data_IF_792675611322
#
_entry.id   IF_792675611322
#
_cell.length_a   1.000
_cell.length_b   1.000
_cell.length_c   1.000
_cell.angle_alpha   90.00
_cell.angle_beta   90.00
_cell.angle_gamma   90.00
#
_symmetry.space_group_name_H-M   'P 1'
#
loop_
_entity.id
_entity.type
_entity.pdbx_description
1 polymer ?
#
# COMPACT_ATOMS: atom_id res chain seq x y z
N UNK A 1 -26.51 -17.71 -37.76
CA UNK A 1 -25.17 -16.83 -37.57
C UNK A 1 -24.48 -16.78 -36.23
N UNK A 2 -24.75 -16.34 -34.93
CA UNK A 2 -23.80 -16.61 -34.24
C UNK A 2 -23.75 -17.94 -33.48
N UNK A 3 -24.34 -19.10 -33.45
CA UNK A 3 -24.49 -20.59 -33.61
C UNK A 3 -23.23 -21.23 -34.45
N UNK A 4 -23.46 -20.94 -35.96
CA UNK A 4 -22.58 -21.70 -36.69
C UNK A 4 -21.07 -21.57 -36.70
N UNK A 5 -20.50 -20.28 -36.28
CA UNK A 5 -19.25 -19.84 -35.92
C UNK A 5 -18.42 -21.00 -34.54
N UNK A 6 -19.81 -20.92 -33.72
CA UNK A 6 -19.00 -21.70 -32.42
C UNK A 6 -18.82 -23.56 -33.06
N UNK A 7 -19.92 -23.64 -33.83
CA UNK A 7 -19.61 -25.21 -34.44
C UNK A 7 -18.34 -26.10 -35.36
N UNK A 8 -18.17 -24.61 -35.66
CA UNK A 8 -17.05 -24.93 -36.63
C UNK A 8 -15.61 -24.40 -35.96
N UNK A 9 -16.08 -23.87 -35.08
CA UNK A 9 -14.69 -23.43 -34.06
C UNK A 9 -14.47 -25.13 -33.56
N UNK A 10 -14.90 -25.42 -32.68
CA UNK A 10 -15.43 -26.99 -32.22
C UNK A 10 -14.39 -28.11 -33.30
N UNK A 11 -15.14 -28.11 -34.70
CA UNK A 11 -14.67 -28.96 -35.61
C UNK A 11 -13.18 -29.13 -35.95
N UNK A 12 -13.00 -27.48 -36.03
CA UNK A 12 -11.15 -27.36 -35.91
C UNK A 12 -10.41 -27.70 -34.55
N UNK A 13 -11.45 -27.10 -33.90
CA UNK A 13 -10.34 -27.54 -32.46
C UNK A 13 -10.34 -29.37 -32.27
N UNK A 14 -11.00 -30.50 -33.18
CA UNK A 14 -11.29 -31.50 -33.09
C UNK A 14 -10.19 -32.06 -33.59
N UNK A 15 -10.02 -31.38 -34.88
CA UNK A 15 -8.79 -31.91 -36.07
C UNK A 15 -7.42 -31.69 -35.34
N UNK A 16 -7.30 -30.49 -34.82
CA UNK A 16 -5.88 -30.08 -34.88
C UNK A 16 -5.50 -30.97 -33.34
N UNK A 17 -6.60 -31.18 -32.59
CA UNK A 17 -6.58 -32.29 -31.45
C UNK A 17 -5.99 -33.77 -31.93
N UNK A 18 -6.82 -34.08 -32.76
CA UNK A 18 -6.22 -35.39 -33.39
C UNK A 18 -5.12 -35.64 -34.25
N UNK A 19 -4.80 -34.45 -34.86
CA UNK A 19 -3.39 -34.38 -35.42
C UNK A 19 -2.39 -34.24 -34.39
N UNK A 20 -2.76 -33.25 -33.65
CA UNK A 20 -1.33 -33.57 -32.30
C UNK A 20 -1.57 -34.84 -31.63
N UNK A 21 -2.19 -35.93 -31.49
CA UNK A 21 -1.96 -37.04 -30.88
C UNK A 21 -1.59 -37.68 -31.83
N UNK A 22 -1.28 -37.96 -33.10
CA UNK A 22 -1.07 -38.60 -34.30
C UNK A 22 0.83 -38.34 -34.24
N UNK A 23 0.46 -37.10 -34.70
CA UNK A 23 2.42 -36.50 -33.83
C UNK A 23 2.72 -36.98 -32.93
N UNK A 24 2.07 -36.88 -31.62
CA UNK A 24 3.12 -37.91 -30.90
C UNK A 24 3.09 -39.09 -30.39
N UNK A 25 2.35 -39.98 -31.32
CA UNK A 25 2.35 -41.42 -31.26
C UNK A 25 3.64 -41.71 -32.10
N UNK A 26 4.13 -40.67 -32.95
CA UNK A 26 5.32 -40.79 -33.81
C UNK A 26 6.35 -40.69 -33.23
N UNK A 27 6.64 -40.32 -31.92
CA UNK A 27 7.71 -39.19 -31.08
C UNK A 27 8.43 -40.72 -30.25
N UNK A 28 9.93 -41.44 -30.07
CA UNK A 28 9.87 -42.17 -29.32
C UNK A 28 9.69 -41.81 -27.81
N UNK A 29 8.98 -43.14 -27.07
CA UNK A 29 8.69 -42.51 -25.93
C UNK A 29 9.42 -41.89 -24.90
N UNK A 30 10.72 -41.90 -24.66
CA UNK A 30 11.40 -41.46 -23.95
C UNK A 30 11.70 -39.97 -23.65
N UNK A 31 11.36 -39.55 -25.65
CA UNK A 31 11.10 -38.12 -26.02
C UNK A 31 9.95 -37.41 -25.09
N UNK A 32 8.74 -38.04 -25.22
CA UNK A 32 7.30 -37.68 -24.27
C UNK A 32 7.58 -37.48 -23.32
N UNK A 33 8.31 -38.91 -22.61
CA UNK A 33 8.35 -38.40 -21.31
C UNK A 33 8.94 -37.26 -20.56
N UNK A 34 9.77 -36.87 -21.12
CA UNK A 34 10.74 -36.23 -20.46
C UNK A 34 10.33 -34.84 -21.21
N UNK A 35 9.59 -34.78 -22.20
CA UNK A 35 8.69 -32.95 -22.71
C UNK A 35 7.62 -33.14 -21.31
N UNK A 36 7.18 -33.77 -21.46
CA UNK A 36 5.73 -33.87 -20.24
C UNK A 36 6.51 -33.50 -18.84
N UNK A 37 7.18 -34.09 -18.64
CA UNK A 37 7.66 -34.06 -17.30
C UNK A 37 8.37 -32.41 -16.86
N UNK A 38 9.05 -31.57 -18.31
CA UNK A 38 9.80 -30.51 -18.45
C UNK A 38 8.52 -29.81 -18.43
N UNK A 39 7.66 -29.42 -19.14
CA UNK A 39 6.25 -28.88 -19.48
C UNK A 39 5.43 -28.82 -17.41
N UNK A 40 5.78 -30.13 -16.76
CA UNK A 40 4.96 -29.88 -15.52
C UNK A 40 6.05 -29.61 -14.78
N UNK A 41 6.99 -29.41 -15.07
CA UNK A 41 8.23 -29.10 -14.01
C UNK A 41 8.16 -27.21 -14.21
N UNK A 42 8.07 -26.83 -15.45
CA UNK A 42 8.25 -25.64 -16.02
C UNK A 42 6.39 -24.76 -15.47
N UNK A 43 5.12 -25.13 -15.68
CA UNK A 43 4.20 -25.09 -15.28
C UNK A 43 4.15 -24.59 -13.69
N UNK A 44 4.60 -25.54 -13.13
CA UNK A 44 4.67 -25.97 -11.62
C UNK A 44 5.53 -24.44 -10.80
N UNK A 45 6.61 -24.54 -11.78
CA UNK A 45 7.48 -23.24 -11.20
C UNK A 45 6.84 -22.15 -11.64
N UNK A 46 6.03 -22.04 -12.55
CA UNK A 46 5.34 -20.39 -12.89
C UNK A 46 4.24 -20.26 -12.00
N UNK A 47 3.51 -21.22 -11.25
CA UNK A 47 2.51 -21.32 -10.96
C UNK A 47 3.37 -20.58 -9.43
N UNK A 48 3.94 -21.03 -8.75
CA UNK A 48 4.96 -20.97 -7.64
C UNK A 48 5.50 -19.51 -7.64
N UNK A 49 6.51 -19.60 -8.78
CA UNK A 49 7.06 -17.87 -8.74
C UNK A 49 4.94 -16.83 -8.64
N UNK A 50 4.27 -17.08 -9.53
CA UNK A 50 3.10 -15.99 -9.39
C UNK A 50 2.30 -16.31 -7.95
N UNK A 51 2.09 -17.36 -7.10
CA UNK A 51 2.05 -17.74 -5.94
C UNK A 51 2.70 -16.82 -4.76
N UNK A 52 4.21 -16.62 -5.37
CA UNK A 52 4.98 -15.99 -4.08
C UNK A 52 5.68 -14.52 -4.52
N UNK A 53 4.35 -14.10 -5.81
CA UNK A 53 4.56 -13.35 -5.90
C UNK A 53 3.73 -11.79 -5.41
N UNK A 54 4.28 -11.60 -4.09
CA UNK A 54 3.51 -10.22 -3.69
C UNK A 54 3.33 -8.86 -4.35
N UNK A 55 2.14 -8.58 -3.72
CA UNK A 55 1.53 -7.03 -4.10
C UNK A 55 1.97 -6.35 -3.72
N UNK A 56 2.28 -5.61 -4.47
CA UNK A 56 2.88 -3.86 -3.38
C UNK A 56 1.43 -3.27 -2.84
N UNK A 57 2.16 -3.15 -1.77
CA UNK A 57 1.44 -2.08 -0.66
C UNK A 57 0.95 -1.25 -1.47
N UNK A 58 -0.38 -0.35 -1.32
CA UNK A 58 -0.51 0.84 -1.55
C UNK A 58 -1.59 1.60 -0.45
N UNK A 59 -0.71 0.90 0.52
CA UNK A 59 -1.55 1.96 1.90
C UNK A 59 -0.51 2.65 2.60
N UNK A 60 -0.89 3.76 2.97
CA UNK A 60 -0.41 5.07 3.77
C UNK A 60 -0.75 5.19 5.05
N UNK A 61 0.12 5.50 6.02
CA UNK A 61 -0.49 5.06 7.43
C UNK A 61 0.18 6.54 7.91
N UNK A 62 -1.36 7.34 8.59
CA UNK A 62 -1.30 8.99 9.27
C UNK A 62 -1.03 8.48 10.46
N UNK A 63 0.18 9.11 11.13
CA UNK A 63 0.57 8.75 12.46
C UNK A 63 0.97 9.79 13.19
N UNK A 64 1.18 10.34 13.93
CA UNK A 64 1.90 11.49 15.19
C UNK A 64 0.58 11.31 16.47
N UNK A 65 1.21 12.98 17.34
CA UNK A 65 0.64 12.88 18.27
C UNK A 65 -0.81 13.14 18.68
N UNK A 66 -1.68 12.99 19.54
CA UNK A 66 -3.23 13.57 19.62
C UNK A 66 -2.99 15.14 19.25
N UNK A 67 -4.28 15.16 18.66
CA UNK A 67 -4.23 16.85 18.27
C UNK A 67 -3.76 17.68 17.16
N UNK A 68 -2.47 16.84 16.67
CA UNK A 68 -1.62 17.34 15.19
C UNK A 68 -2.97 16.89 13.83
N UNK A 69 -4.07 16.52 13.96
CA UNK A 69 -5.54 16.77 12.93
C UNK A 69 -5.27 15.63 12.03
N UNK A 70 -4.86 14.64 12.64
CA UNK A 70 -4.55 13.02 11.56
C UNK A 70 -5.85 13.04 10.63
N UNK A 71 -7.33 13.33 11.89
CA UNK A 71 -7.82 12.22 11.38
C UNK A 71 -9.09 13.51 10.72
N UNK A 72 -8.61 14.68 10.76
CA UNK A 72 -9.54 15.94 10.21
C UNK A 72 -8.76 15.96 8.51
N UNK A 73 -7.30 15.44 8.59
CA UNK A 73 -6.48 15.11 7.01
C UNK A 73 -7.07 13.79 6.06
N UNK A 74 -7.49 12.64 7.16
CA UNK A 74 -7.74 11.81 6.60
C UNK A 74 -9.69 11.88 5.56
N UNK A 75 -10.14 12.79 6.68
CA UNK A 75 -11.66 13.12 5.75
C UNK A 75 -11.28 14.07 4.79
N UNK A 76 -10.56 14.99 4.99
CA UNK A 76 -10.43 16.03 3.40
C UNK A 76 -9.64 15.57 2.02
N UNK A 77 -8.71 14.32 2.26
CA UNK A 77 -8.57 13.60 1.46
C UNK A 77 -9.49 12.50 0.90
N UNK A 78 -10.43 11.79 2.20
CA UNK A 78 -11.36 10.85 1.53
C UNK A 78 -12.64 11.61 0.77
N UNK A 79 -13.23 12.49 1.59
CA UNK A 79 -14.34 13.90 1.33
C UNK A 79 -13.85 15.12 0.38
N UNK A 80 -12.98 15.84 0.65
CA UNK A 80 -12.75 16.98 0.48
C UNK A 80 -13.00 17.89 0.91
N UNK A 81 -14.07 17.59 2.34
CA UNK A 81 -14.56 18.41 3.76
C UNK A 81 -13.63 18.37 4.95
N UNK A 82 -13.06 19.68 5.49
CA UNK A 82 -12.61 19.49 6.61
C UNK A 82 -14.06 19.28 7.58
N UNK A 83 -14.09 18.12 7.96
CA UNK A 83 -15.26 17.86 9.36
C UNK A 83 -15.18 18.05 10.40
N UNK A 84 -15.77 19.28 10.07
CA UNK A 84 -15.21 20.57 12.02
C UNK A 84 -16.02 19.49 13.39
N UNK A 85 -14.76 19.89 14.18
CA UNK A 85 -15.93 19.15 15.73
C UNK A 85 -14.66 17.67 15.51
N UNK A 86 -13.64 17.46 15.15
CA UNK A 86 -13.19 15.79 15.40
C UNK A 86 -12.91 15.66 16.45
N UNK A 87 -13.09 14.59 17.36
CA UNK A 87 -12.76 14.56 18.58
C UNK A 87 -11.23 12.81 18.62
N UNK A 88 -10.78 12.70 19.68
CA UNK A 88 -9.98 11.84 19.56
C UNK A 88 -10.37 10.20 18.81
N UNK A 89 -9.48 10.13 18.38
CA UNK A 89 -10.00 8.67 17.87
C UNK A 89 -9.55 7.61 18.79
N UNK A 90 -10.41 6.41 19.20
CA UNK A 90 -10.41 5.45 19.87
C UNK A 90 -9.37 4.20 19.05
N UNK A 91 -9.95 4.40 17.71
CA UNK A 91 -9.82 3.20 16.61
C UNK A 91 -9.48 3.31 15.45
N UNK A 92 -8.50 3.00 14.97
CA UNK A 92 -8.14 3.08 13.33
C UNK A 92 -9.22 3.05 12.46
N UNK A 93 -9.03 4.27 11.18
CA UNK A 93 -9.73 4.52 10.52
C UNK A 93 -9.43 4.12 8.84
N UNK A 94 -9.60 3.32 8.60
CA UNK A 94 -9.25 2.93 7.15
C UNK A 94 -10.23 3.59 6.42
N UNK A 95 -9.74 3.90 5.06
CA UNK A 95 -10.71 4.03 4.06
C UNK A 95 -9.53 4.16 2.30
N UNK A 96 -10.49 3.19 1.03
CA UNK A 96 -9.49 3.13 -0.02
C UNK A 96 -10.62 4.24 -0.73
N UNK A 97 -9.46 5.37 -1.32
CA UNK A 97 -10.07 6.39 -1.95
C UNK A 97 -9.08 6.72 -3.42
N UNK A 98 -9.29 7.33 -4.34
CA UNK A 98 -9.06 7.41 -5.50
C UNK A 98 -8.44 8.89 -5.08
N UNK A 99 -7.27 9.40 -5.07
CA UNK A 99 -6.71 10.27 -4.97
C UNK A 99 -6.79 11.19 -6.58
N UNK A 100 -7.10 12.80 -6.27
CA UNK A 100 -7.00 13.35 -7.22
C UNK A 100 -5.93 13.22 -8.61
N UNK A 101 -4.81 13.21 -7.79
CA UNK A 101 -3.91 13.31 -9.33
C UNK A 101 -3.73 11.87 -9.51
N UNK A 102 -4.60 11.01 -8.85
CA UNK A 102 -4.72 9.93 -10.44
C UNK A 102 -5.71 9.48 -10.97
N UNK A 103 -7.24 10.66 -11.21
CA UNK A 103 -7.67 10.70 -11.82
C UNK A 103 -7.46 11.51 -13.08
N UNK A 104 -6.44 12.31 -12.82
CA UNK A 104 -5.80 13.10 -13.73
C UNK A 104 -5.23 12.34 -14.83
N UNK A 105 -5.02 11.36 -14.82
CA UNK A 105 -3.43 10.43 -15.55
C UNK A 105 -4.29 9.83 -16.18
N UNK A 106 -3.55 9.75 -17.19
CA UNK A 106 -4.37 8.81 -18.42
C UNK A 106 -3.54 7.15 -18.18
N UNK A 107 -4.05 6.80 -16.93
CA UNK A 107 -3.21 5.27 -16.74
C UNK A 107 -4.33 4.83 -15.88
N UNK A 108 -3.94 3.36 -15.81
CA UNK A 108 -4.60 2.71 -14.25
C UNK A 108 -4.79 3.56 -13.16
N UNK A 109 -6.23 3.72 -12.88
CA UNK A 109 -6.84 4.43 -11.33
C UNK A 109 -6.06 3.15 -10.10
N UNK A 110 -5.26 3.72 -9.40
CA UNK A 110 -5.04 2.86 -8.40
C UNK A 110 -5.10 2.94 -6.94
N UNK A 111 -6.34 2.98 -6.64
CA UNK A 111 -6.80 3.80 -5.10
C UNK A 111 -5.91 3.53 -4.44
N UNK A 112 -5.91 4.66 -3.62
CA UNK A 112 -4.70 4.68 -2.29
C UNK A 112 -5.25 4.08 -1.05
N UNK A 113 -4.61 3.36 -0.32
CA UNK A 113 -5.52 2.43 0.96
C UNK A 113 -4.97 3.91 2.13
N UNK A 114 -5.83 4.44 3.07
CA UNK A 114 -4.93 5.47 3.78
C UNK A 114 -5.75 4.78 5.10
N UNK A 115 -4.80 4.65 6.10
CA UNK A 115 -5.10 4.34 8.26
C UNK A 115 -4.94 5.63 8.66
N UNK A 116 -5.57 5.71 9.71
CA UNK A 116 -5.42 6.59 9.98
C UNK A 116 -5.00 6.17 11.41
N UNK A 117 -4.16 6.70 12.38
CA UNK A 117 -4.28 5.68 13.76
C UNK A 117 -4.11 6.31 14.50
N UNK A 118 -4.64 6.21 16.15
CA UNK A 118 -4.56 6.73 16.99
C UNK A 118 -3.26 7.35 17.67
N UNK A 119 -3.29 8.72 17.81
CA UNK A 119 -1.89 8.74 18.30
C UNK A 119 -1.56 9.18 19.94
N UNK A 120 -2.47 8.84 20.74
CA UNK A 120 -2.75 8.49 22.05
C UNK A 120 -1.92 7.26 22.56
N UNK A 121 -0.99 7.84 23.44
CA UNK A 121 0.52 6.92 24.24
C UNK A 121 -0.10 5.55 23.61
N UNK A 122 -1.01 5.08 24.85
CA UNK A 122 -1.32 3.56 25.13
C UNK A 122 -2.46 3.14 23.17
N UNK A 123 -2.38 3.78 22.47
CA UNK A 123 -3.25 3.60 21.19
C UNK A 123 -1.71 2.91 20.01
N UNK A 124 -1.05 3.37 20.85
CA UNK A 124 0.53 3.68 19.66
C UNK A 124 0.84 2.23 19.14
N UNK A 125 0.46 1.35 19.75
CA UNK A 125 0.42 -0.22 19.79
C UNK A 125 0.05 -0.50 18.35
N UNK A 126 -1.25 0.16 18.09
CA UNK A 126 -2.10 -0.48 16.84
C UNK A 126 -1.57 -0.17 15.89
N UNK A 127 -0.46 0.77 15.75
CA UNK A 127 0.80 0.75 14.15
C UNK A 127 1.32 -0.39 14.08
N UNK A 128 1.69 -1.12 14.77
CA UNK A 128 2.26 -2.20 14.22
C UNK A 128 1.89 -3.30 13.55
N UNK A 129 0.58 -3.37 14.02
CA UNK A 129 -0.93 -4.47 12.96
C UNK A 129 -0.68 -3.74 11.21
N UNK A 130 -0.15 -2.54 11.22
CA UNK A 130 -0.25 -1.85 9.94
C UNK A 130 0.77 -1.80 9.16
N UNK A 131 2.29 -1.71 9.90
CA UNK A 131 3.79 -1.38 9.48
C UNK A 131 3.85 -2.55 8.66
N UNK A 132 3.65 -4.19 8.82
CA UNK A 132 3.98 -4.90 7.83
C UNK A 132 3.19 -4.85 6.14
N UNK A 133 2.15 -4.01 6.10
CA UNK A 133 1.56 -4.02 5.01
C UNK A 133 1.42 -2.61 4.18
N UNK A 134 2.17 -1.57 4.80
CA UNK A 134 2.41 0.34 4.59
C UNK A 134 3.42 0.01 3.44
N UNK A 135 3.07 1.11 2.87
CA UNK A 135 4.13 1.50 1.63
C UNK A 135 4.93 2.67 1.55
N UNK A 136 4.23 3.93 3.01
CA UNK A 136 4.53 5.30 3.13
C UNK A 136 4.31 5.72 4.86
N UNK A 137 4.61 5.75 5.32
CA UNK A 137 4.24 6.99 6.87
C UNK A 137 4.21 8.06 6.89
N UNK A 138 3.37 8.94 6.83
CA UNK A 138 2.67 10.21 6.86
C UNK A 138 2.86 10.26 8.80
N UNK A 139 3.74 11.08 9.36
CA UNK A 139 3.87 11.62 10.63
C UNK A 139 3.08 12.96 10.64
N UNK A 140 2.12 13.32 11.09
CA UNK A 140 2.02 14.47 10.75
C UNK A 140 1.81 15.00 12.32
N UNK A 141 2.82 16.31 12.67
CA UNK A 141 3.45 17.17 13.80
C UNK A 141 2.32 18.64 13.40
N UNK A 142 2.17 18.77 14.85
CA UNK A 142 1.58 19.89 14.76
C UNK A 142 2.56 21.14 14.81
N UNK A 143 2.12 21.91 13.80
CA UNK A 143 3.36 23.45 13.80
C UNK A 143 3.05 24.50 14.73
N UNK A 144 1.50 24.53 15.15
CA UNK A 144 1.29 25.02 16.06
C UNK A 144 1.83 25.40 17.49
N UNK A 145 1.71 24.17 18.08
CA UNK A 145 2.26 23.21 19.12
C UNK A 145 3.29 22.88 19.49
N UNK A 146 4.22 23.08 18.64
CA UNK A 146 5.39 22.06 18.53
C UNK A 146 6.27 22.59 19.83
N UNK A 147 6.82 23.21 20.28
CA UNK A 147 7.70 23.44 20.58
C UNK A 147 7.50 23.10 22.56
N UNK A 148 5.91 22.89 23.08
CA UNK A 148 5.75 22.23 24.41
C UNK A 148 5.92 21.05 23.95
N UNK A 149 5.67 20.07 22.91
CA UNK A 149 5.64 19.00 22.73
C UNK A 149 6.73 18.18 21.57
N UNK A 150 7.92 18.88 22.03
CA UNK A 150 9.00 18.77 20.92
C UNK A 150 9.47 17.16 21.09
N UNK A 151 9.87 17.15 22.80
CA UNK A 151 10.74 15.75 23.05
C UNK A 151 9.45 15.13 23.06
N UNK A 152 8.19 14.67 23.14
CA UNK A 152 7.26 13.70 22.42
C UNK A 152 7.10 13.87 21.19
N UNK A 153 7.14 14.42 20.57
CA UNK A 153 7.05 14.11 19.01
C UNK A 153 8.38 13.45 18.49
N UNK A 154 9.27 14.03 18.99
CA UNK A 154 11.00 13.79 19.05
C UNK A 154 11.20 12.11 19.63
N UNK A 155 10.48 11.76 20.98
CA UNK A 155 10.22 10.25 21.25
C UNK A 155 9.80 9.71 20.29
N UNK A 156 8.29 10.02 19.91
CA UNK A 156 7.26 8.94 18.77
C UNK A 156 8.02 8.60 17.91
N UNK A 157 8.76 9.92 17.52
CA UNK A 157 9.56 9.64 15.69
C UNK A 157 10.49 8.78 15.75
N UNK A 158 11.33 8.88 17.15
CA UNK A 158 12.53 7.49 16.75
C UNK A 158 11.79 6.42 17.40
N UNK A 159 10.89 6.15 18.07
CA UNK A 159 10.27 5.07 18.46
C UNK A 159 9.93 4.31 16.88
N UNK A 160 9.14 4.82 15.82
CA UNK A 160 8.80 4.65 14.72
C UNK A 160 10.14 4.47 13.63
N UNK A 161 11.39 5.18 13.69
CA UNK A 161 12.49 5.11 12.94
C UNK A 161 13.40 3.79 13.60
N UNK A 162 13.28 3.14 14.33
CA UNK A 162 13.82 2.36 15.15
C UNK A 162 12.82 1.33 15.20
N UNK A 163 11.58 0.84 14.61
CA UNK A 163 10.93 0.07 14.43
C UNK A 163 11.59 -1.17 13.65
N UNK A 164 11.69 -2.18 13.68
CA UNK A 164 12.61 -3.22 12.82
C UNK A 164 11.59 -3.75 11.75
N UNK A 165 10.68 -3.55 11.57
CA UNK A 165 9.31 -3.53 10.24
C UNK A 165 9.90 -2.21 9.04
N UNK A 166 9.83 -0.93 9.72
CA UNK A 166 10.40 -0.14 9.35
C UNK A 166 12.18 0.06 8.31
N UNK A 167 13.19 -0.51 9.23
CA UNK A 167 14.23 -0.38 9.39
C UNK A 167 14.74 -1.27 7.85
N UNK A 168 13.81 -2.63 7.98
CA UNK A 168 14.23 -3.87 7.29
C UNK A 168 13.30 -3.57 5.86
N UNK A 169 12.51 -2.99 5.65
CA UNK A 169 12.05 -2.67 4.48
C UNK A 169 12.33 -1.06 3.67
N UNK A 170 12.90 -0.38 4.65
CA UNK A 170 13.41 0.87 3.87
C UNK A 170 11.85 1.87 3.86
N UNK A 171 11.05 1.71 4.56
CA UNK A 171 9.72 2.12 4.85
C UNK A 171 9.88 3.99 4.41
N UNK A 172 9.36 4.93 3.01
CA UNK A 172 9.52 6.20 3.33
C UNK A 172 8.48 6.73 4.77
N UNK A 173 9.33 8.00 4.78
CA UNK A 173 9.10 8.51 6.18
C UNK A 173 8.60 9.57 5.77
N UNK A 174 7.42 10.48 6.01
CA UNK A 174 7.06 11.68 5.46
C UNK A 174 6.85 12.66 6.89
N UNK A 175 7.57 13.63 6.98
CA UNK A 175 6.69 14.86 8.00
C UNK A 175 5.74 15.46 7.31
N UNK A 176 4.80 15.50 8.00
CA UNK A 176 3.72 16.53 7.35
C UNK A 176 3.56 17.65 8.48
N UNK A 177 4.04 18.88 8.27
CA UNK A 177 4.03 20.01 9.44
C UNK A 177 2.03 20.63 9.30
N UNK A 178 0.86 20.43 9.66
CA UNK A 178 0.17 20.57 9.69
C UNK A 178 -0.45 22.07 10.89
N UNK A 179 -1.89 22.48 10.40
CA UNK A 179 -2.44 23.95 11.12
C UNK A 179 -1.14 25.20 10.66
N UNK A 180 -0.21 25.19 9.62
CA UNK A 180 0.03 26.04 8.79
C UNK A 180 -0.57 27.24 8.62
N UNK A 181 -1.92 27.36 8.93
CA UNK A 181 -3.04 28.09 8.39
C UNK A 181 -2.96 29.38 9.58
N UNK A 182 -2.00 29.13 10.22
CA UNK A 182 -2.44 29.82 12.05
C UNK A 182 -1.02 30.74 12.14
N UNK A 183 -0.99 32.07 12.35
CA UNK A 183 0.35 33.27 12.20
C UNK A 183 1.18 32.76 12.96
N UNK A 184 1.03 31.58 14.21
CA UNK A 184 1.68 31.59 15.10
C UNK A 184 2.49 30.34 14.46
N UNK A 185 2.13 29.47 13.50
CA UNK A 185 2.65 28.39 12.94
C UNK A 185 4.64 28.67 12.86
N UNK A 186 5.15 27.68 13.60
CA UNK A 186 6.73 27.05 13.23
C UNK A 186 6.57 26.67 11.51
N UNK A 187 7.77 27.34 10.62
CA UNK A 187 7.92 27.03 9.91
C UNK A 187 8.55 25.35 9.74
N UNK A 188 8.45 25.06 8.59
CA UNK A 188 9.10 23.24 8.53
C UNK A 188 10.79 23.22 8.13
N UNK A 189 11.49 24.48 8.00
CA UNK A 189 12.82 24.98 8.43
C UNK A 189 13.04 24.50 9.95
N UNK A 190 12.46 25.07 10.63
CA UNK A 190 12.19 25.22 11.97
C UNK A 190 12.61 23.97 13.09
N UNK A 191 11.33 23.72 12.22
CA UNK A 191 10.37 22.06 12.94
C UNK A 191 11.89 21.06 12.75
N UNK A 192 11.91 20.54 11.29
CA UNK A 192 13.21 19.87 11.14
C UNK A 192 14.82 19.98 11.74
N UNK A 193 15.00 21.16 11.80
CA UNK A 193 16.13 21.49 12.62
C UNK A 193 15.89 21.38 14.27
N UNK A 194 15.04 21.39 14.87
CA UNK A 194 14.69 21.24 16.10
C UNK A 194 14.63 19.49 16.17
N UNK A 195 13.75 18.95 15.26
CA UNK A 195 14.05 17.15 15.30
C UNK A 195 15.29 16.93 15.21
N UNK A 196 15.90 17.16 14.57
CA UNK A 196 17.36 16.85 14.22
C UNK A 196 18.19 16.73 15.57
N UNK A 197 18.11 18.14 15.97
CA UNK A 197 18.83 18.33 17.45
C UNK A 197 18.37 17.62 18.47
N UNK A 198 17.07 16.99 19.18
CA UNK A 198 16.57 16.45 19.87
C UNK A 198 16.91 15.13 19.99
#
# INVERSE_FOLDING_TARGET
MQMEGFEQWKEEARQWVQQGIEYALQIPPPQLYAATAVLVLTTLLLLFIRLFKRSKSNTVVLTGLGGSGKTVLFYQLRDGSSHQGTVSSMEPNEGTFILHYESTKKGKIRPAHIVDVPGHSRLRTKLDDFLPQEACIVFVVDALEFLPNLSAVAEYLYDILTKASVVKKKVPLVICCNKTDKVTAHTMEFIRKQLEKE
#
